data_IF_316008568163
#
_entry.id   IF_316008568163
#
_cell.length_a   1.000
_cell.length_b   1.000
_cell.length_c   1.000
_cell.angle_alpha   90.00
_cell.angle_beta   90.00
_cell.angle_gamma   90.00
#
_symmetry.space_group_name_H-M   'P 1'
#
loop_
_entity.id
_entity.type
_entity.pdbx_description
1 polymer ?
#
# COMPACT_ATOMS: atom_id res chain seq x y z
N UNK A 1 -18.57 22.97 1.62
CA UNK A 1 -16.81 22.83 1.98
C UNK A 1 -15.82 23.92 2.42
N UNK A 2 -15.30 23.78 3.08
CA UNK A 2 -14.28 24.68 3.68
C UNK A 2 -13.22 24.86 2.48
N UNK A 3 -12.42 26.03 1.45
CA UNK A 3 -11.76 25.80 0.90
C UNK A 3 -10.74 26.73 0.93
N UNK A 4 -10.05 27.05 -0.29
CA UNK A 4 -8.76 27.91 -0.12
C UNK A 4 -8.89 29.40 -0.03
N UNK A 5 -10.67 29.69 -0.32
CA UNK A 5 -10.88 31.30 -0.13
C UNK A 5 -10.98 31.18 1.48
N UNK A 6 -11.48 29.90 1.99
CA UNK A 6 -11.85 30.39 3.29
C UNK A 6 -10.92 30.39 4.17
N UNK A 7 -10.19 29.43 3.75
CA UNK A 7 -8.52 29.05 4.43
C UNK A 7 -7.71 30.68 4.40
N UNK A 8 -7.67 31.42 3.43
CA UNK A 8 -7.22 32.87 3.66
C UNK A 8 -8.02 33.60 4.51
N UNK A 9 -9.13 33.07 4.37
CA UNK A 9 -10.04 34.71 5.98
C UNK A 9 -9.30 33.76 7.01
N UNK A 10 -9.76 32.33 7.59
CA UNK A 10 -10.01 31.80 8.13
C UNK A 10 -8.74 30.95 9.47
N UNK A 11 -7.78 30.89 8.22
CA UNK A 11 -6.49 30.49 8.19
C UNK A 11 -6.43 28.81 8.68
N UNK A 12 -5.71 28.16 9.26
CA UNK A 12 -5.71 26.66 10.17
C UNK A 12 -7.07 26.52 10.34
N UNK A 13 -8.07 27.38 10.87
CA UNK A 13 -9.31 27.13 11.82
C UNK A 13 -10.53 26.65 10.76
N UNK A 14 -11.29 25.68 11.17
CA UNK A 14 -12.28 25.17 10.26
C UNK A 14 -13.56 25.46 10.76
N UNK A 15 -14.39 26.41 10.74
CA UNK A 15 -15.68 26.68 11.18
C UNK A 15 -16.64 25.71 11.18
N UNK A 16 -17.47 25.31 12.20
CA UNK A 16 -18.82 24.34 12.12
C UNK A 16 -19.62 24.50 11.21
N UNK A 17 -19.69 25.17 10.70
CA UNK A 17 -20.83 25.41 9.15
C UNK A 17 -20.36 24.81 8.19
N UNK A 18 -19.35 24.18 7.84
CA UNK A 18 -18.83 23.72 6.74
C UNK A 18 -18.64 21.87 6.95
N UNK A 19 -19.79 21.21 6.13
CA UNK A 19 -19.90 19.84 6.08
C UNK A 19 -18.44 18.73 5.52
N UNK A 20 -17.65 19.96 5.36
CA UNK A 20 -16.69 18.78 4.47
C UNK A 20 -15.02 20.24 3.88
N UNK A 21 -13.90 19.68 3.50
CA UNK A 21 -13.12 20.40 3.56
C UNK A 21 -12.55 20.26 2.01
N UNK A 22 -12.64 21.00 1.00
CA UNK A 22 -12.30 21.18 -0.46
C UNK A 22 -11.12 20.66 -0.80
N UNK A 23 -11.27 19.70 -2.05
CA UNK A 23 -9.73 19.71 -2.55
C UNK A 23 -8.88 21.11 -2.55
N UNK A 24 -7.55 20.41 -2.75
CA UNK A 24 -6.10 20.79 -2.69
C UNK A 24 -6.22 22.10 -1.23
N UNK A 25 -7.26 21.93 -0.17
CA UNK A 25 -7.32 23.08 0.85
C UNK A 25 -6.16 23.85 1.57
N UNK A 26 -5.24 22.77 1.76
CA UNK A 26 -4.18 22.86 2.60
C UNK A 26 -2.93 21.88 1.93
N UNK A 27 -3.18 21.60 0.41
CA UNK A 27 -1.89 21.40 -0.37
C UNK A 27 -1.02 22.22 -0.06
N UNK A 28 0.16 22.06 0.34
CA UNK A 28 1.80 22.38 0.61
C UNK A 28 1.80 23.15 1.47
N UNK A 29 1.25 23.08 2.33
CA UNK A 29 1.18 23.87 3.92
C UNK A 29 2.33 23.22 4.95
N UNK A 30 3.45 23.59 4.10
CA UNK A 30 4.80 23.02 4.90
C UNK A 30 4.45 23.70 6.33
N UNK A 31 4.09 24.89 6.93
CA UNK A 31 4.23 24.92 8.31
C UNK A 31 2.46 24.29 8.76
N UNK A 32 2.34 23.45 8.38
CA UNK A 32 1.02 23.06 9.40
C UNK A 32 1.46 21.35 10.21
N UNK A 33 1.46 21.80 11.27
CA UNK A 33 2.38 20.91 11.82
C UNK A 33 0.94 19.91 12.29
N UNK A 34 0.08 20.33 13.06
CA UNK A 34 -1.61 20.15 13.69
C UNK A 34 -2.93 21.04 12.77
N UNK A 35 -3.82 20.08 12.64
CA UNK A 35 -5.04 20.77 12.48
C UNK A 35 -6.20 19.66 13.20
N UNK A 36 -7.11 20.58 13.75
CA UNK A 36 -8.06 20.01 14.50
C UNK A 36 -9.43 20.33 13.27
N UNK A 37 -9.63 19.21 12.91
CA UNK A 37 -11.34 18.99 12.21
C UNK A 37 -12.59 18.82 12.78
N UNK A 38 -13.99 19.89 12.75
CA UNK A 38 -14.32 19.54 13.18
C UNK A 38 -15.24 18.60 13.17
N UNK A 39 -15.55 18.17 14.30
CA UNK A 39 -17.01 16.82 14.06
C UNK A 39 -18.17 17.00 13.20
N UNK A 40 -18.59 17.86 12.12
CA UNK A 40 -19.66 18.04 11.41
C UNK A 40 -19.20 17.95 10.26
N UNK A 41 -17.64 17.74 10.27
CA UNK A 41 -17.06 17.27 8.55
C UNK A 41 -17.24 15.84 8.32
N UNK A 42 -18.01 15.89 7.34
CA UNK A 42 -18.30 13.95 6.70
C UNK A 42 -17.12 13.83 5.32
N UNK A 43 -16.54 14.83 4.83
CA UNK A 43 -15.65 14.39 3.63
C UNK A 43 -14.19 15.50 3.78
N UNK A 44 -13.20 14.77 2.92
CA UNK A 44 -12.05 15.41 3.18
C UNK A 44 -11.97 15.10 1.83
N UNK A 45 -11.77 16.20 0.64
CA UNK A 45 -11.27 16.38 -0.63
C UNK A 45 -9.70 16.15 -1.25
N UNK A 46 -10.03 15.65 -2.09
CA UNK A 46 -8.29 14.66 -2.70
C UNK A 46 -7.57 16.40 -2.53
N UNK A 47 -6.15 15.61 -2.29
CA UNK A 47 -4.86 16.58 -2.40
C UNK A 47 -4.87 17.71 -0.79
N UNK A 48 -6.13 17.31 0.12
CA UNK A 48 -6.42 18.31 0.86
C UNK A 48 -5.38 18.49 1.81
N UNK A 49 -4.15 17.43 2.11
CA UNK A 49 -3.61 17.95 3.00
C UNK A 49 -1.87 17.17 2.13
N UNK A 50 -2.07 17.32 0.96
CA UNK A 50 -0.88 16.64 0.28
C UNK A 50 0.26 17.54 0.15
N UNK A 51 1.37 16.94 0.12
CA UNK A 51 2.87 18.07 0.83
C UNK A 51 2.62 18.83 2.29
N UNK A 52 1.93 18.90 3.02
CA UNK A 52 1.82 19.18 4.47
C UNK A 52 3.02 18.62 4.88
N UNK A 53 4.43 18.70 4.55
CA UNK A 53 5.55 17.85 5.18
C UNK A 53 5.46 17.77 6.72
N UNK A 54 5.63 18.95 7.40
CA UNK A 54 5.35 19.18 8.65
C UNK A 54 4.45 18.39 9.62
N UNK A 55 3.28 17.98 8.73
CA UNK A 55 2.15 17.51 9.60
C UNK A 55 2.81 16.68 10.62
N UNK A 56 2.47 16.79 12.05
CA UNK A 56 2.89 15.56 12.65
C UNK A 56 1.75 15.00 13.56
N UNK A 57 0.82 15.70 13.85
CA UNK A 57 -0.55 15.09 14.24
C UNK A 57 -2.19 15.69 13.47
N UNK A 58 -2.80 14.77 13.20
CA UNK A 58 -4.06 14.77 12.75
C UNK A 58 -5.43 14.16 12.86
N UNK A 59 -6.60 14.80 13.66
CA UNK A 59 -7.18 13.23 14.20
C UNK A 59 -8.19 13.50 13.50
N UNK A 60 -9.03 12.52 12.48
CA UNK A 60 -10.11 12.47 11.44
C UNK A 60 -11.03 12.22 12.56
N UNK A 61 -12.15 12.97 12.39
CA UNK A 61 -13.56 13.01 13.01
C UNK A 61 -14.25 11.44 12.47
N UNK A 62 -14.77 10.78 13.44
CA UNK A 62 -15.48 9.51 13.09
C UNK A 62 -16.90 10.13 11.74
N UNK A 63 -17.32 11.25 11.95
CA UNK A 63 -18.39 11.51 10.97
C UNK A 63 -17.88 11.64 9.66
N UNK A 64 -16.18 11.52 9.04
CA UNK A 64 -15.93 11.65 7.54
C UNK A 64 -15.98 10.53 7.34
N UNK A 65 -16.91 9.94 6.13
CA UNK A 65 -16.92 8.72 5.28
C UNK A 65 -16.49 8.82 4.08
N UNK A 66 -15.24 10.17 3.66
CA UNK A 66 -14.74 10.13 2.51
C UNK A 66 -13.73 10.90 2.34
N UNK A 67 -12.35 10.25 2.23
CA UNK A 67 -10.98 11.08 2.24
C UNK A 67 -10.47 10.73 0.66
N UNK A 68 -10.47 12.08 0.16
CA UNK A 68 -9.87 11.80 -1.11
C UNK A 68 -8.55 11.36 -1.64
N UNK A 69 -8.41 11.22 -2.75
CA UNK A 69 -7.16 10.32 -3.33
C UNK A 69 -5.92 11.66 -2.84
N UNK A 70 -4.74 11.18 -3.11
CA UNK A 70 -3.76 11.71 -2.56
C UNK A 70 -3.77 12.90 -1.23
N UNK A 71 -4.81 12.79 -0.64
CA UNK A 71 -5.27 13.27 0.30
C UNK A 71 -3.91 13.32 1.88
N UNK A 72 -2.91 12.33 1.77
CA UNK A 72 -1.98 13.00 2.87
C UNK A 72 -0.52 12.54 1.85
N UNK A 73 -0.69 12.62 1.05
CA UNK A 73 0.45 12.51 0.26
C UNK A 73 1.66 13.33 0.30
N UNK A 74 2.70 12.98 0.63
CA UNK A 74 3.89 13.66 1.21
C UNK A 74 4.22 14.18 2.58
N UNK A 75 2.85 13.99 3.03
CA UNK A 75 2.99 13.98 4.90
C UNK A 75 4.17 13.59 5.15
N UNK A 76 5.44 13.65 5.09
CA UNK A 76 6.64 13.00 5.52
C UNK A 76 6.63 12.63 7.01
N UNK A 77 6.57 14.04 7.70
CA UNK A 77 6.32 13.97 9.56
C UNK A 77 5.35 13.04 9.93
N UNK A 78 4.32 12.94 9.32
CA UNK A 78 3.35 12.20 10.04
C UNK A 78 3.63 10.33 10.64
N UNK A 79 3.47 10.42 11.89
CA UNK A 79 4.17 9.59 12.26
C UNK A 79 3.12 8.15 12.45
N UNK A 80 1.86 8.86 12.87
CA UNK A 80 0.71 7.67 12.47
C UNK A 80 -0.77 8.27 12.09
N UNK A 81 -1.42 7.46 11.89
CA UNK A 81 -3.16 8.19 11.57
C UNK A 81 -4.20 7.26 11.64
N UNK A 82 -5.08 7.39 11.83
CA UNK A 82 -6.79 6.80 12.32
C UNK A 82 -7.36 6.71 11.04
N UNK A 83 -7.67 5.72 10.45
CA UNK A 83 -8.98 5.88 9.56
C UNK A 83 -10.31 5.80 10.15
N UNK A 84 -11.39 6.75 9.80
CA UNK A 84 -12.37 7.00 10.52
C UNK A 84 -13.38 5.46 10.28
N UNK A 85 -13.98 4.75 11.11
CA UNK A 85 -15.39 3.73 11.05
C UNK A 85 -16.50 3.34 9.79
N UNK A 86 -16.37 5.34 9.23
CA UNK A 86 -17.25 5.31 8.25
C UNK A 86 -16.51 5.09 6.95
N UNK A 87 -15.82 4.97 6.98
CA UNK A 87 -14.66 5.16 5.30
C UNK A 87 -14.88 3.48 4.69
N UNK A 88 -15.19 3.60 3.84
CA UNK A 88 -15.36 2.36 3.23
C UNK A 88 -14.17 2.05 1.83
N UNK A 89 -13.54 2.90 1.56
CA UNK A 89 -12.75 2.70 0.46
C UNK A 89 -11.48 3.72 1.09
N UNK A 90 -9.96 3.48 1.10
CA UNK A 90 -8.88 4.63 1.01
C UNK A 90 -8.08 4.45 -0.73
N UNK A 91 -8.79 6.09 -0.96
CA UNK A 91 -8.61 6.23 -2.44
C UNK A 91 -7.00 6.39 -2.30
N UNK A 92 -6.57 6.19 -4.06
CA UNK A 92 -5.36 6.30 -4.80
C UNK A 92 -4.36 7.13 -3.89
N UNK A 93 -3.43 6.80 -3.49
CA UNK A 93 -1.91 7.77 -3.05
C UNK A 93 -2.14 8.37 -2.02
N UNK A 94 -2.97 7.67 -0.97
CA UNK A 94 -3.59 8.53 -0.32
C UNK A 94 -2.66 8.68 1.16
N UNK A 95 -1.92 8.24 1.04
CA UNK A 95 -0.66 7.95 2.08
C UNK A 95 0.95 8.21 1.35
N UNK A 96 0.65 8.05 0.36
CA UNK A 96 2.02 7.81 -0.53
C UNK A 96 3.40 9.24 -0.20
N UNK A 97 4.01 8.30 -0.10
CA UNK A 97 5.13 9.37 0.73
C UNK A 97 5.36 9.96 2.18
N UNK A 98 4.13 9.24 3.17
CA UNK A 98 4.44 9.52 4.51
C UNK A 98 5.65 8.68 4.79
N UNK A 99 6.92 9.13 4.37
CA UNK A 99 7.96 8.27 5.07
C UNK A 99 7.96 8.16 6.74
N UNK A 100 7.68 9.09 7.19
CA UNK A 100 7.89 8.65 8.96
C UNK A 100 6.56 7.87 9.68
N UNK A 101 5.40 7.58 8.56
CA UNK A 101 4.57 6.63 9.21
C UNK A 101 4.75 5.75 9.59
N UNK A 102 4.46 5.16 11.10
CA UNK A 102 5.17 4.03 11.58
C UNK A 102 3.59 3.14 11.58
N UNK A 103 2.50 3.67 12.05
CA UNK A 103 1.47 3.08 12.31
C UNK A 103 0.20 3.76 11.58
N UNK A 104 -0.88 2.82 11.16
CA UNK A 104 -2.12 3.42 10.73
C UNK A 104 -2.75 2.48 11.12
N UNK A 105 -4.14 2.62 11.47
CA UNK A 105 -5.10 1.83 11.77
C UNK A 105 -6.24 1.84 10.68
N UNK A 106 -6.80 0.99 9.82
CA UNK A 106 -7.29 0.84 9.17
C UNK A 106 -8.86 0.21 9.57
N UNK A 107 -10.07 0.49 9.62
CA UNK A 107 -11.32 0.16 10.59
C UNK A 107 -11.55 -1.42 9.67
N UNK A 108 -12.81 -2.05 10.21
CA UNK A 108 -12.73 -3.19 9.21
C UNK A 108 -14.30 -2.83 8.59
N UNK A 109 -14.67 -1.26 8.25
CA UNK A 109 -15.45 -0.82 7.46
C UNK A 109 -15.21 -0.86 6.07
N UNK A 110 -13.57 -0.45 6.08
CA UNK A 110 -12.86 -0.39 4.56
C UNK A 110 -12.59 -1.76 3.86
N UNK A 111 -13.55 -2.01 2.69
CA UNK A 111 -13.54 -3.06 1.70
C UNK A 111 -12.32 -2.55 0.98
N UNK A 112 -12.05 -1.81 0.40
CA UNK A 112 -10.94 -1.15 -0.94
C UNK A 112 -9.52 -0.76 -0.40
N UNK A 113 -8.70 -0.42 -0.66
CA UNK A 113 -7.43 -0.04 -0.74
C UNK A 113 -6.68 0.21 -2.11
N UNK A 114 -6.93 1.53 -2.33
CA UNK A 114 -6.53 2.26 -3.74
C UNK A 114 -4.82 1.86 -3.99
N UNK A 115 -4.88 2.41 -5.57
CA UNK A 115 -3.38 2.02 -5.71
C UNK A 115 -2.43 2.67 -4.96
N UNK A 116 -0.86 2.53 -4.92
CA UNK A 116 0.02 3.36 -4.20
C UNK A 116 -0.39 4.11 -2.84
N UNK A 117 -1.68 3.13 -2.27
CA UNK A 117 -2.11 4.07 -0.92
C UNK A 117 -0.88 4.27 0.24
N UNK A 118 0.44 3.35 -0.10
CA UNK A 118 1.35 3.57 0.89
C UNK A 118 2.96 3.17 0.41
N UNK A 119 2.45 3.69 -1.08
CA UNK A 119 3.87 3.94 -2.01
C UNK A 119 4.92 4.97 -0.89
N UNK A 120 6.33 4.42 -0.90
CA UNK A 120 7.11 5.19 -0.46
C UNK A 120 6.97 5.53 1.33
N UNK A 121 6.39 4.61 1.92
CA UNK A 121 6.29 4.49 3.43
C UNK A 121 7.51 4.24 3.76
N UNK A 122 8.44 4.32 4.11
CA UNK A 122 9.83 3.82 4.47
C UNK A 122 9.68 3.53 5.51
N UNK A 123 8.95 3.94 6.62
CA UNK A 123 9.23 3.49 8.29
C UNK A 123 7.82 2.89 8.77
N UNK A 124 7.31 2.14 7.92
CA UNK A 124 6.03 1.05 8.15
C UNK A 124 6.64 -0.43 8.23
N UNK A 125 7.16 -0.47 9.25
CA UNK A 125 7.64 -2.14 9.70
C UNK A 125 6.91 -3.54 9.63
N UNK A 126 5.15 -3.09 9.61
CA UNK A 126 4.10 -4.40 9.75
C UNK A 126 2.85 -2.96 9.47
N UNK A 127 1.72 -3.69 8.97
CA UNK A 127 0.64 -3.08 8.97
C UNK A 127 -0.74 -4.46 8.90
N UNK A 128 -1.22 -3.98 9.47
CA UNK A 128 -2.40 -4.96 9.77
C UNK A 128 -3.46 -4.39 8.42
N UNK A 129 -3.76 -5.16 8.07
CA UNK A 129 -4.83 -4.92 6.89
C UNK A 129 -6.33 -6.20 7.52
N UNK A 130 -7.44 -5.14 7.61
CA UNK A 130 -8.55 -6.31 8.06
C UNK A 130 -9.08 -6.98 6.85
N UNK A 131 -9.74 -8.46 7.30
CA UNK A 131 -10.70 -9.04 6.94
C UNK A 131 -11.77 -8.96 5.79
N UNK A 132 -11.76 -7.25 6.32
CA UNK A 132 -13.20 -6.68 5.35
C UNK A 132 -12.00 -6.34 3.72
N UNK A 133 -11.29 -6.20 3.88
CA UNK A 133 -10.53 -5.44 2.55
C UNK A 133 -10.35 -6.57 1.60
N UNK A 134 -11.02 -6.43 0.21
CA UNK A 134 -11.23 -8.10 -0.96
C UNK A 134 -10.59 -6.91 -1.86
N UNK A 135 -9.63 -5.76 -1.81
CA UNK A 135 -9.09 -5.58 -3.53
C UNK A 135 -7.27 -4.74 -2.57
N UNK A 136 -6.28 -5.12 -2.78
CA UNK A 136 -5.09 -4.23 -3.06
C UNK A 136 -4.92 -3.88 -4.04
N UNK A 137 -4.87 -2.13 -4.65
CA UNK A 137 -4.53 -1.55 -5.57
C UNK A 137 -2.82 -2.03 -5.93
N UNK A 138 -2.81 -1.59 -7.68
CA UNK A 138 -1.32 -1.72 -7.81
C UNK A 138 -0.53 -0.87 -6.88
N UNK A 139 0.84 -1.21 -6.97
CA UNK A 139 2.02 -0.79 -6.36
C UNK A 139 1.83 -0.04 -4.57
N UNK A 140 0.28 -0.77 -3.66
CA UNK A 140 0.15 -0.35 -2.50
C UNK A 140 0.89 -0.18 -1.53
N UNK A 141 2.29 -1.33 -1.11
CA UNK A 141 3.37 -0.81 -0.51
C UNK A 141 4.77 -0.82 -1.68
N UNK A 142 4.52 -0.50 -2.59
CA UNK A 142 6.01 -0.21 -3.58
C UNK A 142 6.86 0.85 -1.93
N UNK A 143 7.99 0.72 -2.18
CA UNK A 143 9.14 1.17 -1.73
C UNK A 143 8.60 1.51 -0.07
N UNK A 144 7.95 0.42 0.52
CA UNK A 144 8.28 0.44 2.17
C UNK A 144 9.50 -0.30 2.48
N UNK A 145 9.95 0.14 2.11
CA UNK A 145 11.89 -0.04 2.48
C UNK A 145 11.90 -0.91 3.88
N UNK A 146 11.42 -0.58 5.15
CA UNK A 146 11.45 -1.21 6.25
C UNK A 146 10.15 -2.37 6.41
N UNK A 147 9.41 -2.34 5.69
CA UNK A 147 8.12 -3.34 5.61
C UNK A 147 8.85 -4.75 6.04
N UNK A 148 8.47 -5.34 7.16
CA UNK A 148 9.35 -6.74 7.58
C UNK A 148 8.53 -7.83 7.06
N UNK A 149 7.21 -7.48 7.30
CA UNK A 149 5.92 -8.89 7.13
C UNK A 149 4.83 -8.26 7.07
N UNK A 150 3.97 -8.52 6.44
CA UNK A 150 2.76 -8.60 5.76
C UNK A 150 1.35 -9.36 5.79
N UNK A 151 0.27 -9.58 6.42
CA UNK A 151 -0.61 -10.24 6.12
C UNK A 151 -1.58 -9.77 5.33
N UNK A 152 -1.84 -10.74 3.89
CA UNK A 152 -2.66 -10.51 3.07
C UNK A 152 -3.86 -11.24 3.99
N UNK A 153 -5.09 -10.52 3.82
CA UNK A 153 -6.37 -11.11 4.33
C UNK A 153 -6.69 -12.03 3.03
N UNK A 154 -7.81 -13.42 3.65
CA UNK A 154 -8.52 -14.29 2.75
C UNK A 154 -9.08 -13.92 2.07
N UNK A 155 -9.82 -12.63 2.52
CA UNK A 155 -10.56 -11.73 1.45
C UNK A 155 -10.08 -11.03 0.22
N UNK A 156 -9.12 -11.11 0.05
CA UNK A 156 -8.17 -10.63 -0.93
C UNK A 156 -8.13 -11.71 -1.92
N UNK A 157 -8.36 -11.50 -3.62
CA UNK A 157 -8.34 -12.17 -4.54
C UNK A 157 -7.06 -11.89 -5.56
N UNK A 158 -6.80 -10.69 -5.47
CA UNK A 158 -5.47 -10.61 -6.38
C UNK A 158 -4.39 -9.55 -6.16
N UNK A 159 -3.12 -10.00 -5.75
CA UNK A 159 -2.01 -8.94 -5.47
C UNK A 159 -1.83 -8.73 -6.86
N UNK A 160 -1.43 -6.78 -6.79
CA UNK A 160 -2.04 -6.08 -8.05
C UNK A 160 -0.10 -6.28 -7.86
N UNK A 161 -0.09 -5.29 -9.38
CA UNK A 161 1.24 -4.98 -9.70
C UNK A 161 2.36 -4.03 -9.24
N UNK A 162 3.79 -4.53 -8.76
CA UNK A 162 4.51 -4.25 -8.05
C UNK A 162 4.15 -3.65 -6.89
N UNK A 163 2.99 -4.66 -5.84
CA UNK A 163 2.66 -4.27 -5.19
C UNK A 163 3.54 -4.54 -3.92
N UNK A 164 4.43 -4.67 -3.84
CA UNK A 164 5.86 -5.21 -2.53
C UNK A 164 6.84 -4.90 -3.84
N UNK A 165 7.32 -4.28 -4.52
CA UNK A 165 8.35 -3.39 -5.26
C UNK A 165 9.40 -2.66 -4.56
N UNK A 166 10.47 -3.18 -4.35
CA UNK A 166 11.25 -2.41 -3.08
C UNK A 166 11.25 -2.56 -2.16
N UNK A 167 10.73 -3.39 -1.28
CA UNK A 167 10.63 -3.84 -0.05
C UNK A 167 11.71 -4.66 0.55
N UNK A 168 12.69 -3.74 0.44
CA UNK A 168 14.46 -4.37 0.65
C UNK A 168 14.36 -5.14 2.03
N UNK A 169 13.26 -4.71 3.33
CA UNK A 169 13.60 -5.67 4.50
C UNK A 169 12.53 -6.50 4.54
N UNK A 170 11.34 -7.01 3.74
CA UNK A 170 10.37 -8.13 3.65
C UNK A 170 10.90 -9.18 3.50
N UNK A 171 10.91 -9.99 4.78
CA UNK A 171 11.99 -11.19 4.86
C UNK A 171 10.78 -12.20 4.55
N UNK A 172 9.68 -12.58 5.05
CA UNK A 172 8.62 -13.52 4.39
C UNK A 172 6.97 -12.32 4.57
N UNK A 173 6.17 -13.26 3.57
CA UNK A 173 4.60 -13.15 3.54
C UNK A 173 4.16 -14.50 3.03
N UNK A 174 3.03 -14.31 3.52
CA UNK A 174 1.82 -15.36 3.70
C UNK A 174 1.21 -14.86 2.58
N UNK A 175 1.05 -15.57 1.24
CA UNK A 175 -0.32 -15.34 -0.24
C UNK A 175 -1.44 -16.05 0.28
N UNK A 176 -2.50 -15.83 0.89
CA UNK A 176 -3.53 -16.64 0.96
C UNK A 176 -3.94 -17.09 0.04
N UNK A 177 -4.92 -18.61 0.44
CA UNK A 177 -5.10 -19.25 -0.80
C UNK A 177 -6.78 -18.53 -1.73
N UNK A 178 -7.04 -17.72 -1.22
CA UNK A 178 -7.96 -16.84 -1.89
C UNK A 178 -6.83 -16.34 -3.59
N UNK A 179 -5.56 -16.18 -3.25
CA UNK A 179 -5.19 -15.03 -4.56
C UNK A 179 -4.92 -15.91 -5.35
N UNK A 180 -5.47 -15.63 -7.12
CA UNK A 180 -5.26 -16.25 -7.98
C UNK A 180 -4.15 -15.69 -8.43
N UNK A 181 -3.78 -14.39 -8.54
CA UNK A 181 -2.90 -14.06 -9.62
C UNK A 181 -1.71 -13.02 -8.73
N UNK A 182 -0.38 -13.28 -9.27
CA UNK A 182 0.42 -12.63 -8.56
C UNK A 182 1.30 -11.49 -9.86
N UNK A 183 0.97 -10.23 -8.91
CA UNK A 183 1.16 -9.02 -10.48
C UNK A 183 2.77 -9.37 -11.21
N UNK A 184 2.47 -8.33 -11.93
CA UNK A 184 4.31 -8.40 -12.67
C UNK A 184 4.88 -6.90 -11.33
N UNK A 185 6.37 -7.61 -11.34
CA UNK A 185 7.11 -7.00 -10.16
C UNK A 185 7.01 -7.03 -8.94
N UNK A 186 6.06 -7.57 -8.27
CA UNK A 186 4.94 -7.56 -7.35
C UNK A 186 6.25 -7.93 -5.99
N UNK A 187 7.34 -8.83 -6.38
CA UNK A 187 8.45 -8.55 -4.82
C UNK A 187 9.63 -8.30 -5.82
N UNK A 188 10.01 -7.56 -7.25
CA UNK A 188 10.73 -7.26 -7.53
C UNK A 188 12.09 -6.44 -6.04
N UNK A 189 13.10 -6.91 -6.36
CA UNK A 189 14.00 -6.92 -4.87
C UNK A 189 13.75 -6.52 -3.93
N UNK A 190 12.66 -7.45 -3.76
CA UNK A 190 12.90 -7.59 -1.91
C UNK A 190 14.00 -8.43 -1.28
N UNK A 191 14.87 -8.15 -1.21
CA UNK A 191 16.94 -8.23 -0.86
C UNK A 191 16.04 -9.27 0.29
N UNK A 192 15.63 -8.85 1.52
CA UNK A 192 15.42 -9.83 2.47
C UNK A 192 14.64 -11.02 2.51
N UNK A 193 13.60 -11.32 1.20
CA UNK A 193 13.15 -12.02 1.03
C UNK A 193 13.31 -13.60 0.89
N UNK A 194 13.35 -14.28 1.98
CA UNK A 194 14.33 -15.89 2.10
C UNK A 194 13.07 -16.69 1.84
N UNK A 195 12.34 -16.85 2.06
CA UNK A 195 11.12 -18.16 1.60
C UNK A 195 9.26 -17.38 1.04
N UNK A 196 9.24 -17.97 0.39
CA UNK A 196 8.10 -17.25 0.19
C UNK A 196 6.87 -18.99 -0.47
N UNK A 197 5.95 -19.27 -0.26
CA UNK A 197 4.66 -20.06 -0.43
C UNK A 197 3.92 -19.45 -1.12
N UNK A 198 3.74 -20.13 -2.24
CA UNK A 198 2.66 -19.44 -3.38
C UNK A 198 1.93 -21.12 -3.35
N UNK A 199 0.10 -20.50 -3.46
CA UNK A 199 -0.74 -20.72 -2.83
C UNK A 199 -1.25 -21.88 -4.24
N UNK A 200 -1.71 -23.10 -3.95
CA UNK A 200 -2.12 -24.06 -5.19
C UNK A 200 -3.35 -23.08 -6.36
N UNK A 201 -3.85 -22.40 -6.05
CA UNK A 201 -4.91 -21.13 -6.04
C UNK A 201 -3.99 -20.10 -7.44
N UNK A 202 -3.07 -20.08 -7.29
CA UNK A 202 -2.13 -19.12 -8.64
C UNK A 202 -1.36 -19.87 -9.74
N UNK A 203 -2.10 -19.32 -10.66
CA UNK A 203 -2.24 -19.89 -12.18
C UNK A 203 -0.96 -19.44 -12.87
N UNK A 204 -0.42 -18.62 -12.71
CA UNK A 204 0.67 -17.58 -13.14
C UNK A 204 1.52 -17.01 -12.22
N UNK A 205 2.82 -16.54 -12.65
CA UNK A 205 3.94 -15.48 -11.84
C UNK A 205 4.03 -14.73 -13.11
N UNK A 206 3.97 -12.92 -12.34
CA UNK A 206 3.77 -11.97 -13.48
C UNK A 206 5.90 -12.05 -13.60
N UNK A 207 6.04 -11.34 -15.08
CA UNK A 207 7.49 -10.81 -15.42
C UNK A 207 8.08 -10.17 -13.62
N UNK A 208 9.62 -10.59 -13.84
CA UNK A 208 10.26 -9.61 -12.70
C UNK A 208 9.82 -10.15 -11.47
N UNK A 209 8.77 -10.97 -11.44
CA UNK A 209 7.86 -11.12 -9.68
C UNK A 209 8.88 -11.22 -8.80
N UNK A 210 9.86 -12.03 -9.26
CA UNK A 210 10.71 -12.41 -7.74
C UNK A 210 12.48 -12.02 -8.16
N UNK A 211 12.28 -10.52 -9.24
CA UNK A 211 13.83 -10.31 -9.62
C UNK A 211 14.18 -9.82 -8.51
N UNK A 212 16.14 -9.52 -8.64
CA UNK A 212 16.68 -9.52 -7.23
C UNK A 212 16.17 -9.80 -6.44
N UNK A 213 15.16 -11.03 -5.54
CA UNK A 213 15.35 -11.48 -4.61
C UNK A 213 16.93 -12.55 -3.85
N UNK A 214 17.61 -11.13 -3.99
CA UNK A 214 18.98 -11.90 -3.78
C UNK A 214 19.27 -12.81 -2.49
N UNK A 215 18.28 -12.67 -0.99
CA UNK A 215 18.14 -13.63 -0.16
C UNK A 215 17.04 -14.96 -0.31
N UNK A 216 16.41 -14.86 -1.34
CA UNK A 216 15.91 -15.90 -1.45
C UNK A 216 16.37 -17.60 -1.57
N UNK A 217 16.61 -18.64 -1.07
CA UNK A 217 17.08 -19.50 -1.05
C UNK A 217 16.14 -20.40 -1.63
N UNK A 218 14.91 -20.86 -1.62
CA UNK A 218 13.80 -21.98 -1.78
C UNK A 218 12.60 -20.94 -2.08
N UNK A 219 12.23 -21.94 -3.18
CA UNK A 219 10.50 -21.33 -3.76
C UNK A 219 10.17 -22.86 -3.98
N UNK A 220 8.68 -22.89 -3.65
CA UNK A 220 8.17 -24.64 -4.27
C UNK A 220 7.12 -23.47 -5.12
N UNK A 221 7.09 -24.49 -6.39
CA UNK A 221 6.17 -23.89 -7.68
C UNK A 221 5.19 -24.89 -7.53
N UNK A 222 4.30 -24.72 -7.52
CA UNK A 222 2.92 -25.62 -7.23
C UNK A 222 2.42 -25.97 -8.65
N UNK A 223 2.13 -27.17 -8.49
CA UNK A 223 0.80 -28.10 -10.08
C UNK A 223 0.43 -26.84 -11.13
N UNK A 224 -0.22 -26.13 -10.29
CA UNK A 224 -1.62 -25.16 -10.82
C UNK A 224 -0.53 -23.88 -11.43
N UNK A 225 0.74 -23.68 -11.38
CA UNK A 225 1.67 -22.68 -12.59
C UNK A 225 1.40 -23.43 -13.65
N UNK A 226 1.41 -22.81 -15.00
CA UNK A 226 1.17 -22.89 -15.98
C UNK A 226 1.94 -21.75 -16.64
N UNK A 227 2.16 -20.81 -16.46
CA UNK A 227 3.42 -19.89 -16.95
C UNK A 227 4.09 -19.07 -15.72
N UNK A 228 5.17 -18.86 -15.80
CA UNK A 228 6.46 -17.93 -15.25
C UNK A 228 6.90 -16.78 -16.40
N UNK A 229 6.44 -15.94 -15.75
CA UNK A 229 7.04 -14.58 -16.49
C UNK A 229 8.50 -14.40 -17.11
N UNK A 230 9.07 -13.65 -17.96
CA UNK A 230 9.95 -12.99 -17.85
C UNK A 230 10.94 -12.41 -16.83
N UNK A 231 12.19 -12.55 -16.64
CA UNK A 231 13.40 -12.59 -16.12
C UNK A 231 12.27 -12.19 -14.43
N UNK A 232 11.67 -13.44 -13.95
CA UNK A 232 10.96 -13.66 -13.23
C UNK A 232 11.82 -14.11 -11.56
N UNK A 233 12.89 -14.37 -11.89
CA UNK A 233 14.19 -15.32 -10.86
C UNK A 233 15.36 -14.71 -11.09
N UNK A 234 15.65 -13.66 -11.95
CA UNK A 234 16.91 -13.15 -12.60
C UNK A 234 17.30 -12.34 -11.13
N UNK A 235 18.48 -12.86 -11.08
CA UNK A 235 19.36 -12.89 -10.11
C UNK A 235 19.51 -12.89 -8.71
N UNK A 236 18.44 -13.71 -8.54
CA UNK A 236 18.01 -14.44 -7.59
C UNK A 236 19.36 -15.08 -6.73
N UNK A 237 20.19 -14.45 -6.63
CA UNK A 237 21.73 -14.93 -6.31
C UNK A 237 21.71 -16.19 -5.20
N UNK A 238 20.72 -16.20 -4.30
CA UNK A 238 20.71 -17.15 -2.70
C UNK A 238 20.20 -18.49 -3.71
N UNK A 239 19.04 -18.87 -4.82
CA UNK A 239 18.25 -19.29 -5.25
C UNK A 239 19.14 -20.32 -5.99
N UNK A 240 19.83 -21.70 -5.04
CA UNK A 240 20.67 -22.37 -5.83
C UNK A 240 19.64 -23.60 -7.01
N UNK A 241 18.49 -23.90 -6.49
CA UNK A 241 17.99 -25.02 -7.49
C UNK A 241 16.13 -24.36 -7.84
N UNK A 242 15.91 -24.83 -8.56
CA UNK A 242 14.02 -24.74 -8.36
C UNK A 242 13.71 -26.36 -9.29
N UNK A 243 12.43 -26.36 -8.08
CA UNK A 243 12.23 -27.38 -9.32
C UNK A 243 10.88 -26.86 -9.93
N UNK A 244 10.91 -26.85 -11.41
CA UNK A 244 10.26 -26.63 -12.35
C UNK A 244 8.69 -27.54 -12.48
N UNK A 245 7.46 -27.68 -11.87
CA UNK A 245 6.55 -28.53 -12.52
C UNK A 245 6.11 -29.10 -13.65
N UNK A 246 5.73 -29.92 -14.74
CA UNK A 246 5.95 -30.07 -15.90
C UNK A 246 4.61 -29.54 -16.13
N UNK A 247 3.35 -28.79 -15.19
CA UNK A 247 2.53 -27.96 -15.60
C UNK A 247 2.71 -26.74 -16.11
N UNK A 248 3.87 -26.10 -15.99
CA UNK A 248 4.93 -25.02 -16.62
C UNK A 248 5.46 -25.28 -17.71
N UNK A 249 4.53 -24.90 -18.96
CA UNK A 249 3.80 -25.05 -20.08
C UNK A 249 4.89 -23.53 -20.95
N UNK A 250 5.19 -22.96 -20.40
CA UNK A 250 5.89 -21.41 -21.02
C UNK A 250 6.71 -20.51 -19.78
N UNK A 251 7.90 -20.79 -20.26
CA UNK A 251 9.20 -19.94 -19.08
C UNK A 251 9.24 -18.58 -20.27
N UNK A 252 9.16 -17.37 -19.66
CA UNK A 252 9.62 -15.98 -20.03
C UNK A 252 11.27 -16.10 -20.93
N UNK A 253 11.38 -15.19 -20.99
CA UNK A 253 12.81 -15.01 -21.27
C UNK A 253 13.43 -14.26 -20.15
N UNK A 254 15.01 -14.97 -19.85
CA UNK A 254 15.83 -14.86 -18.88
C UNK A 254 14.65 -15.07 -17.30
N UNK A 255 14.49 -16.48 -16.99
CA UNK A 255 13.52 -16.25 -16.20
C UNK A 255 14.43 -16.58 -14.69
N UNK A 256 15.28 -16.95 -14.98
CA UNK A 256 16.48 -17.26 -13.97
C UNK A 256 17.75 -16.78 -14.10
#
# INVERSE_FOLDING_TARGET
>A
MFGIEDRKKYGKRIPERYYGIADECFKGCNDLMEIDIPTNIEVIGNECFKGCCSLESITIPTSVSQIGNKCFDGCKSLPSINIPTSVIEIGNECFSWCESLTTINIPTSVSKIGNKVFYGCDDIQEINIPTSVIEIGNECFSCCESLRTINIPTSVSEIGECCFFWCYSLRTINIPTSVNEIGDGCFYQCYSLTTINIPTSVSKIGKDCFHQCSSLRTINIPTSISRIGSSCFYLCSSLKSINIPTSVSKLGYECF
#
